data_IF_295688758688
#
_entry.id   IF_295688758688
#
_cell.length_a   1.000
_cell.length_b   1.000
_cell.length_c   1.000
_cell.angle_alpha   90.00
_cell.angle_beta   90.00
_cell.angle_gamma   90.00
#
_symmetry.space_group_name_H-M   'P 1'
#
loop_
_entity.id
_entity.type
_entity.pdbx_description
1 polymer ?
#
# COMPACT_ATOMS: atom_id res chain seq x y z
N UNK A 1 5.44 14.07 16.41
CA UNK A 1 4.63 12.45 15.29
C UNK A 1 5.31 11.91 14.62
N UNK A 2 5.57 11.01 14.14
CA UNK A 2 5.48 10.35 13.11
C UNK A 2 4.60 10.77 12.04
N UNK A 3 5.33 10.91 10.46
CA UNK A 3 4.40 10.90 9.62
C UNK A 3 4.16 9.40 9.35
N UNK A 4 2.61 9.23 8.85
CA UNK A 4 2.28 7.95 8.17
C UNK A 4 2.07 7.93 6.84
N UNK A 5 2.52 6.90 6.38
CA UNK A 5 2.76 7.07 4.91
C UNK A 5 1.81 5.81 4.39
N UNK A 6 1.24 5.55 3.50
CA UNK A 6 0.46 4.59 2.76
C UNK A 6 1.26 4.02 1.67
N UNK A 7 2.09 3.07 1.29
CA UNK A 7 2.96 2.48 0.16
C UNK A 7 2.13 1.55 -0.89
N UNK A 8 1.81 2.25 -1.93
CA UNK A 8 0.80 1.22 -2.77
C UNK A 8 2.03 1.19 -3.61
N UNK A 9 1.91 -0.44 -3.97
CA UNK A 9 3.06 -0.57 -4.98
C UNK A 9 2.51 -2.16 -5.64
N UNK A 10 3.01 -2.46 -6.86
CA UNK A 10 2.97 -3.87 -7.25
C UNK A 10 4.21 -4.73 -7.05
N UNK A 11 4.71 -4.54 -5.74
CA UNK A 11 5.81 -5.70 -5.27
C UNK A 11 5.90 -7.20 -4.59
N UNK A 12 4.47 -6.84 -3.94
CA UNK A 12 4.73 -8.12 -2.44
C UNK A 12 3.79 -9.65 -3.82
N UNK A 13 4.07 -9.27 -5.21
CA UNK A 13 3.35 -10.76 -5.62
C UNK A 13 4.13 -11.55 -6.09
N UNK A 14 5.93 -11.10 -5.89
CA UNK A 14 7.00 -12.59 -6.03
C UNK A 14 7.65 -12.20 -5.22
N UNK A 15 8.72 -12.86 -4.74
CA UNK A 15 9.62 -12.95 -4.22
C UNK A 15 10.92 -12.37 -4.20
N UNK A 16 11.29 -12.18 -5.48
CA UNK A 16 12.03 -11.13 -6.10
C UNK A 16 11.84 -9.82 -5.86
N UNK A 17 10.56 -9.34 -6.33
CA UNK A 17 10.34 -8.25 -5.83
C UNK A 17 10.08 -7.29 -4.15
N UNK A 18 9.97 -8.58 -3.80
CA UNK A 18 9.57 -8.04 -2.29
C UNK A 18 10.92 -7.73 -1.74
N UNK A 19 12.11 -8.06 -2.06
CA UNK A 19 13.39 -7.41 -1.52
C UNK A 19 13.61 -6.41 -1.62
N UNK A 20 12.90 -5.70 -3.28
CA UNK A 20 12.89 -4.08 -3.36
C UNK A 20 11.73 -3.72 -2.49
N UNK A 21 11.16 -4.27 -2.41
CA UNK A 21 10.03 -3.43 -1.40
C UNK A 21 10.69 -3.17 0.02
N UNK A 22 11.17 -4.33 0.90
CA UNK A 22 11.73 -3.98 1.85
C UNK A 22 12.84 -3.20 2.11
N UNK A 23 13.72 -2.85 1.07
CA UNK A 23 14.28 -1.66 0.58
C UNK A 23 13.87 -0.23 0.92
N UNK A 24 12.52 -0.52 0.17
CA UNK A 24 11.99 1.14 0.21
C UNK A 24 11.12 1.67 1.70
N UNK A 25 10.93 0.32 2.53
CA UNK A 25 10.33 0.09 3.88
C UNK A 25 11.63 0.57 4.69
N UNK A 26 12.88 0.10 4.52
CA UNK A 26 13.95 0.62 4.99
C UNK A 26 14.11 2.00 5.48
N UNK A 27 14.02 2.71 3.58
CA UNK A 27 14.12 4.13 3.50
C UNK A 27 13.62 4.95 4.22
N UNK A 28 12.06 4.15 4.19
CA UNK A 28 11.37 5.22 4.69
C UNK A 28 11.59 5.36 6.50
N UNK A 29 11.49 4.42 6.99
CA UNK A 29 11.80 3.88 8.26
C UNK A 29 13.02 5.01 8.82
N UNK A 30 14.24 4.87 8.11
CA UNK A 30 15.30 5.79 8.26
C UNK A 30 14.96 7.18 8.27
N UNK A 31 14.24 7.34 7.40
CA UNK A 31 13.28 8.87 7.70
C UNK A 31 12.46 9.54 8.63
N UNK A 32 12.15 8.59 9.65
CA UNK A 32 11.35 8.57 10.82
C UNK A 32 9.70 8.53 10.07
N UNK A 33 9.21 7.72 8.91
CA UNK A 33 8.13 7.67 9.02
C UNK A 33 7.57 6.57 8.26
N UNK A 34 6.50 6.03 8.91
CA UNK A 34 5.63 4.94 9.39
C UNK A 34 5.08 4.89 8.74
N UNK A 35 5.54 3.13 7.97
CA UNK A 35 4.94 3.05 6.71
C UNK A 35 4.02 2.09 7.13
N UNK A 36 2.26 2.25 6.05
CA UNK A 36 1.46 1.04 5.90
C UNK A 36 1.94 0.81 4.90
N UNK A 37 2.28 -0.48 4.40
CA UNK A 37 2.46 -1.11 3.27
C UNK A 37 1.37 -2.62 3.17
N UNK A 38 0.35 -2.89 2.60
CA UNK A 38 -0.54 -3.81 2.20
C UNK A 38 -0.18 -5.36 2.28
N UNK A 39 0.75 -5.67 1.85
CA UNK A 39 1.30 -6.96 1.86
C UNK A 39 1.71 -7.37 2.93
N UNK A 40 2.43 -6.58 3.63
CA UNK A 40 2.61 -7.03 4.98
C UNK A 40 1.93 -6.64 6.22
N UNK A 41 1.11 -6.00 6.00
CA UNK A 41 0.12 -5.84 6.96
C UNK A 41 -0.96 -7.28 6.86
N UNK A 42 -1.24 -7.62 5.20
CA UNK A 42 -2.23 -8.63 5.16
C UNK A 42 -1.92 -9.60 5.83
N UNK A 43 -3.21 -9.91 6.56
CA UNK A 43 -3.27 -11.19 7.34
C UNK A 43 -3.59 -12.27 6.44
N UNK A 44 -3.09 -13.65 6.77
CA UNK A 44 -3.59 -15.13 6.36
C UNK A 44 -4.90 -14.90 6.93
N UNK A 45 -5.62 -15.45 5.52
CA UNK A 45 -7.10 -15.69 5.17
C UNK A 45 -7.83 -16.84 4.84
N UNK A 46 -8.78 -17.55 5.37
CA UNK A 46 -8.90 -18.77 5.65
C UNK A 46 -10.63 -18.80 5.11
N UNK A 47 -11.11 -17.80 5.01
CA UNK A 47 -12.29 -17.35 4.75
C UNK A 47 -12.05 -17.43 2.71
N UNK A 48 -13.75 -17.88 2.72
CA UNK A 48 -13.86 -17.90 1.01
C UNK A 48 -13.23 -16.39 0.78
N UNK A 49 -13.22 -16.74 -1.26
CA UNK A 49 -12.16 -16.10 -1.56
C UNK A 49 -13.23 -14.06 -1.82
N UNK A 50 -14.55 -14.35 -2.24
CA UNK A 50 -15.32 -13.25 -1.94
C UNK A 50 -15.30 -12.53 -0.99
N UNK A 51 -15.22 -13.00 0.43
CA UNK A 51 -15.29 -12.81 1.80
C UNK A 51 -14.04 -11.87 2.22
N UNK A 52 -12.82 -12.46 1.41
CA UNK A 52 -11.37 -11.98 1.29
C UNK A 52 -11.06 -11.07 0.88
N UNK A 53 -11.58 -10.62 -0.43
CA UNK A 53 -11.22 -9.74 -1.25
C UNK A 53 -11.98 -8.54 -0.59
N UNK A 54 -12.79 -8.48 -0.12
CA UNK A 54 -13.93 -7.51 0.73
C UNK A 54 -13.18 -7.10 1.88
N UNK A 55 -12.64 -7.93 2.43
CA UNK A 55 -12.12 -7.65 3.69
C UNK A 55 -10.58 -6.91 3.57
N UNK A 56 -9.60 -7.34 2.39
CA UNK A 56 -8.44 -7.02 2.00
C UNK A 56 -9.01 -5.21 1.82
N UNK A 57 -10.03 -5.33 0.69
CA UNK A 57 -10.38 -4.04 0.69
C UNK A 57 -10.29 -2.75 1.34
N UNK A 58 -11.35 -3.35 2.40
CA UNK A 58 -11.75 -2.47 4.07
C UNK A 58 -10.42 -2.19 4.31
N UNK A 59 -9.82 -3.37 4.63
CA UNK A 59 -8.73 -3.00 5.47
C UNK A 59 -7.52 -1.73 5.07
N UNK A 60 -7.47 -2.24 3.90
CA UNK A 60 -6.74 -1.42 3.19
C UNK A 60 -7.30 0.10 3.01
N UNK A 61 -8.34 -0.02 2.67
CA UNK A 61 -9.04 1.69 2.60
C UNK A 61 -8.64 1.89 4.10
N UNK A 62 -9.23 1.54 5.02
CA UNK A 62 -8.76 1.84 6.61
C UNK A 62 -7.92 2.30 6.68
N UNK A 63 -6.55 1.49 6.39
CA UNK A 63 -5.32 2.26 6.60
C UNK A 63 -4.91 3.61 5.88
N UNK A 64 -5.19 3.59 4.73
CA UNK A 64 -5.38 4.71 3.25
C UNK A 64 -6.00 6.38 4.23
N UNK A 65 -6.99 5.97 4.89
CA UNK A 65 -7.22 6.79 5.77
C UNK A 65 -7.13 7.38 7.13
N UNK A 66 -6.13 6.41 7.66
CA UNK A 66 -5.32 6.43 8.69
C UNK A 66 -4.36 7.20 8.46
N UNK A 67 -3.20 7.53 7.35
CA UNK A 67 -2.55 7.60 6.76
C UNK A 67 -2.32 9.04 6.47
N UNK A 68 -1.18 10.14 6.34
CA UNK A 68 -1.54 11.37 5.99
C UNK A 68 -0.99 11.73 4.96
N UNK A 69 -0.52 10.30 4.01
CA UNK A 69 -0.04 10.78 2.75
C UNK A 69 -0.02 9.17 1.74
N UNK A 70 0.25 9.41 0.40
CA UNK A 70 0.19 8.15 -0.38
C UNK A 70 1.53 7.88 -0.97
N UNK A 71 2.42 6.70 -1.18
CA UNK A 71 3.67 6.84 -2.11
C UNK A 71 3.07 6.02 -2.93
N UNK A 72 3.13 6.06 -4.19
CA UNK A 72 2.53 4.96 -4.85
C UNK A 72 3.47 5.18 -6.26
N UNK A 73 3.68 3.60 -6.40
CA UNK A 73 5.09 3.15 -7.56
C UNK A 73 4.40 2.77 -8.45
N UNK A 74 4.32 3.34 -9.64
CA UNK A 74 3.47 3.43 -10.68
C UNK A 74 4.28 2.78 -12.32
N UNK A 75 4.81 1.21 -11.37
CA UNK A 75 5.61 0.57 -12.69
C UNK A 75 4.65 -0.16 -13.88
N UNK A 76 5.14 -0.37 -14.96
CA UNK A 76 4.28 -1.46 -15.67
C UNK A 76 3.76 -0.55 -16.83
N UNK A 77 3.26 -0.69 -18.04
CA UNK A 77 1.96 -0.48 -18.67
C UNK A 77 1.13 -1.59 -19.16
N UNK A 78 0.22 -1.71 -19.17
CA UNK A 78 -0.25 -1.05 -18.27
C UNK A 78 -0.06 -0.94 -16.62
N UNK A 79 -0.10 0.24 -15.41
CA UNK A 79 0.34 0.28 -14.32
C UNK A 79 -0.69 -1.33 -13.56
N UNK A 80 0.00 -1.42 -12.03
CA UNK A 80 -1.09 -2.15 -11.31
C UNK A 80 -2.24 -1.85 -11.23
N UNK A 81 -3.24 -2.36 -11.35
CA UNK A 81 -4.53 -1.84 -10.91
C UNK A 81 -5.06 -1.38 -9.72
N UNK A 82 -4.07 -2.50 -8.95
CA UNK A 82 -4.64 -2.31 -7.34
C UNK A 82 -3.58 -0.83 -6.83
N UNK A 83 -2.90 -0.89 -7.31
CA UNK A 83 -2.25 0.37 -7.08
C UNK A 83 -3.09 1.45 -7.82
N UNK A 84 -3.70 1.66 -8.82
CA UNK A 84 -4.51 2.55 -9.26
C UNK A 84 -5.85 3.16 -8.47
N UNK A 85 -6.38 1.78 -7.94
CA UNK A 85 -7.42 1.96 -7.07
C UNK A 85 -6.90 2.49 -5.29
N UNK A 86 -5.84 2.31 -5.38
CA UNK A 86 -5.31 3.11 -3.68
C UNK A 86 -5.54 4.55 -4.19
N UNK A 87 -4.84 4.55 -5.28
CA UNK A 87 -4.33 6.06 -5.83
C UNK A 87 -5.17 6.82 -5.81
N UNK A 88 -6.65 6.43 -6.69
CA UNK A 88 -7.79 6.80 -6.77
C UNK A 88 -8.45 7.13 -5.12
N UNK A 89 -7.85 6.06 -4.68
CA UNK A 89 -9.17 6.17 -3.07
C UNK A 89 -8.22 7.85 -2.66
N UNK A 90 -7.40 7.72 -2.55
CA UNK A 90 -6.52 8.62 -1.82
C UNK A 90 -6.88 10.15 -2.29
N UNK A 91 -6.60 10.37 -3.92
CA UNK A 91 -7.62 11.28 -4.39
C UNK A 91 -8.76 11.77 -3.71
N UNK A 92 -9.57 11.03 -3.64
CA UNK A 92 -11.00 11.28 -3.50
C UNK A 92 -11.09 11.42 -1.83
N UNK A 93 -10.10 10.92 -0.67
CA UNK A 93 -9.70 11.46 0.68
C UNK A 93 -8.55 12.79 0.60
N UNK A 94 -8.46 13.05 -0.58
CA UNK A 94 -7.85 14.59 -0.87
C UNK A 94 -6.16 14.03 0.78
N UNK A 95 -5.96 13.51 0.01
CA UNK A 95 -4.01 13.02 0.55
C UNK A 95 -3.38 13.46 -0.17
N UNK A 96 -2.43 13.79 0.34
CA UNK A 96 -1.00 14.06 -0.19
C UNK A 96 -0.06 13.48 -0.76
N UNK A 97 0.00 13.54 -1.92
CA UNK A 97 0.42 12.16 -3.11
C UNK A 97 2.03 12.05 -3.39
N UNK A 98 2.50 11.38 -3.58
CA UNK A 98 4.16 11.37 -4.51
C UNK A 98 4.08 9.93 -5.47
N UNK A 99 4.82 9.97 -6.71
CA UNK A 99 4.34 9.30 -7.69
C UNK A 99 5.97 9.07 -7.65
#
# INVERSE_FOLDING_TARGET
MRKKLYLANPYGFSKQTKTLLHEFIEIFNDLNVEVFEPFERAKPLTQQESEWAYDVARSNFHDLKECDCIFAIVNGNPPDEGVMIELGIAIALKKEIFL
#
